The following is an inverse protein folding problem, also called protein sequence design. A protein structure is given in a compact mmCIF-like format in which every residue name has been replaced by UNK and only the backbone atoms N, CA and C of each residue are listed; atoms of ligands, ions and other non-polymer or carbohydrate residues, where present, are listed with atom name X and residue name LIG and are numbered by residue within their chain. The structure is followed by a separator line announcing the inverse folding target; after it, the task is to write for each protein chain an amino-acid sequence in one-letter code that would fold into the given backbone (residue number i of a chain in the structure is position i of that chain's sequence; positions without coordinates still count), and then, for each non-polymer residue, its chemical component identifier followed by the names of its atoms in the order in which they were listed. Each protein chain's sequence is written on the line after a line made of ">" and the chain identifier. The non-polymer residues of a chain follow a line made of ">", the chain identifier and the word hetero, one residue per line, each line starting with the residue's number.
data_IF_018471349073
#
_entry.id   IF_018471349073
#
_cell.length_a   1.000
_cell.length_b   1.000
_cell.length_c   1.000
_cell.angle_alpha   90.00
_cell.angle_beta   90.00
_cell.angle_gamma   90.00
#
_symmetry.space_group_name_H-M   'P 1'
#
loop_
_entity.id
_entity.type
_entity.pdbx_description
1 polymer ?
#
# COMPACT_ATOMS: atom_id res chain seq x y z
N UNK A 1 20.07 6.71 9.04
CA UNK A 1 18.41 6.49 8.63
C UNK A 1 18.19 5.64 7.79
N UNK A 2 16.75 4.53 8.16
CA UNK A 2 16.73 3.40 8.03
C UNK A 2 16.51 3.48 6.72
N UNK A 3 16.20 3.83 5.95
CA UNK A 3 15.50 4.81 4.34
C UNK A 3 14.96 5.83 3.99
N UNK A 4 14.92 6.56 3.12
CA UNK A 4 14.27 7.61 2.34
C UNK A 4 13.96 7.25 1.53
N UNK A 5 12.54 7.28 1.09
CA UNK A 5 11.98 7.20 0.10
C UNK A 5 11.62 8.65 -0.97
N UNK A 6 11.87 8.18 -2.36
CA UNK A 6 11.23 9.02 -3.40
C UNK A 6 10.39 9.34 -3.57
N UNK A 7 9.86 10.76 -4.56
CA UNK A 7 8.79 10.88 -4.79
C UNK A 7 8.35 9.88 -5.95
N UNK A 8 6.83 9.37 -5.67
CA UNK A 8 6.59 8.32 -6.42
C UNK A 8 7.00 6.65 -5.54
N UNK A 9 7.80 6.88 -4.86
CA UNK A 9 8.06 5.30 -4.09
C UNK A 9 6.55 5.33 -3.30
N UNK A 10 6.56 3.93 -2.62
CA UNK A 10 4.96 3.69 -2.10
C UNK A 10 5.45 1.92 -1.72
N UNK A 11 4.11 1.42 -0.98
CA UNK A 11 4.26 0.72 -0.60
C UNK A 11 2.96 -0.54 -1.26
N UNK A 12 3.29 -1.40 -1.65
CA UNK A 12 2.15 -2.53 -1.83
C UNK A 12 1.19 -3.12 -0.74
N UNK A 13 -0.01 -2.41 -1.02
CA UNK A 13 -0.75 -2.87 0.32
C UNK A 13 -2.28 -3.12 0.05
N UNK A 14 -2.57 -4.38 0.84
CA UNK A 14 -4.46 -4.33 0.43
C UNK A 14 -4.79 -5.36 1.20
N UNK A 15 -6.30 -5.61 1.35
CA UNK A 15 -6.75 -6.17 2.39
C UNK A 15 -6.98 -7.24 2.02
N UNK A 16 -6.39 -7.90 0.32
CA UNK A 16 -6.30 -9.52 0.16
C UNK A 16 -4.94 -9.29 -0.70
N UNK A 17 -4.07 -10.44 -0.38
CA UNK A 17 -3.26 -10.80 -0.86
C UNK A 17 -3.20 -11.01 -2.10
N UNK A 18 -4.06 -10.88 -3.19
CA UNK A 18 -4.63 -10.66 -4.70
C UNK A 18 -4.42 -9.92 -5.18
N UNK A 19 -4.75 -8.22 -4.42
CA UNK A 19 -4.79 -6.92 -5.13
C UNK A 19 -4.15 -5.86 -3.92
N UNK A 20 -2.76 -5.34 -4.17
CA UNK A 20 -2.47 -4.62 -3.66
C UNK A 20 -2.16 -3.64 -4.12
N UNK A 21 -2.62 -2.43 -3.39
CA UNK A 21 -2.82 -1.17 -3.69
C UNK A 21 -1.56 -0.08 -3.61
N UNK A 22 -0.77 0.47 -4.22
CA UNK A 22 0.48 0.93 -4.74
C UNK A 22 0.43 2.41 -3.77
N UNK A 23 0.48 2.39 -2.06
CA UNK A 23 0.36 3.60 -1.18
C UNK A 23 1.51 4.54 -1.22
N UNK A 24 1.48 5.41 -1.39
CA UNK A 24 2.95 6.55 -1.81
C UNK A 24 3.09 6.65 -0.34
N UNK A 25 4.35 7.11 -0.47
CA UNK A 25 5.06 7.23 0.73
C UNK A 25 4.81 9.03 0.97
N UNK A 26 4.91 9.64 2.15
CA UNK A 26 4.64 11.39 2.41
C UNK A 26 5.87 12.30 2.14
N UNK A 27 5.83 11.78 0.35
CA UNK A 27 7.27 12.98 0.13
C UNK A 27 6.33 14.15 -0.66
N UNK A 28 5.52 14.05 -0.47
CA UNK A 28 4.47 15.66 -0.92
C UNK A 28 4.40 16.45 0.12
N UNK A 29 4.58 17.48 -0.13
CA UNK A 29 4.11 18.70 1.36
C UNK A 29 2.84 19.34 1.16
N UNK A 30 2.23 18.86 1.91
CA UNK A 30 0.21 19.86 2.03
C UNK A 30 0.41 20.88 2.76
N UNK A 31 -0.04 21.95 2.24
CA UNK A 31 -0.10 23.19 2.89
C UNK A 31 -0.05 23.45 4.55
N UNK A 32 -0.31 22.00 5.30
CA UNK A 32 -0.03 22.47 6.83
C UNK A 32 0.81 21.17 7.26
N UNK A 33 1.45 20.43 6.23
CA UNK A 33 2.20 18.84 7.48
C UNK A 33 3.38 19.01 6.24
N UNK A 34 4.51 19.23 6.78
CA UNK A 34 5.48 19.18 5.81
C UNK A 34 5.96 17.38 5.80
N UNK A 35 6.34 17.51 4.77
CA UNK A 35 7.09 15.88 4.03
C UNK A 35 8.06 15.22 4.86
N UNK A 36 7.73 13.81 5.03
CA UNK A 36 8.24 12.97 6.06
C UNK A 36 8.41 11.90 4.85
N UNK A 37 9.97 11.85 4.41
CA UNK A 37 10.13 10.90 2.72
C UNK A 37 10.98 9.76 3.70
N UNK A 38 10.58 9.32 4.74
CA UNK A 38 10.59 7.82 5.91
C UNK A 38 9.31 7.41 6.26
N UNK A 39 8.31 8.07 5.67
CA UNK A 39 6.79 7.17 6.32
C UNK A 39 5.46 7.44 4.86
N UNK A 40 5.31 6.04 5.25
CA UNK A 40 4.16 5.68 4.80
C UNK A 40 2.46 5.31 5.69
N UNK A 41 2.00 5.76 5.23
CA UNK A 41 0.55 5.28 6.02
C UNK A 41 0.24 4.35 5.49
N UNK A 42 0.67 2.87 5.80
CA UNK A 42 -0.20 2.02 4.78
C UNK A 42 -1.11 1.54 4.84
N UNK A 43 -1.75 1.10 5.96
CA UNK A 43 -3.84 0.64 5.54
C UNK A 43 -3.70 0.40 7.19
N UNK A 44 -4.93 0.09 7.66
CA UNK A 44 -5.02 -1.25 9.02
C UNK A 44 -4.21 -2.52 9.62
N UNK A 45 -4.47 -2.89 10.51
CA UNK A 45 -3.47 -4.11 11.11
C UNK A 45 -3.72 -5.32 9.93
N UNK A 46 -5.16 -5.22 9.23
CA UNK A 46 -5.37 -6.66 8.67
C UNK A 46 -4.64 -6.40 7.60
N UNK A 47 -4.37 -5.21 6.84
CA UNK A 47 -3.86 -5.39 5.27
C UNK A 47 -2.67 -6.09 4.96
N UNK A 48 -2.80 -6.36 4.34
CA UNK A 48 -1.49 -7.38 4.07
C UNK A 48 -0.71 -6.14 2.94
N UNK A 49 0.88 -6.84 3.32
CA UNK A 49 1.64 -5.68 2.78
C UNK A 49 2.92 -6.80 1.88
N UNK A 50 3.28 -6.46 0.53
CA UNK A 50 3.83 -7.55 0.05
C UNK A 50 5.89 -6.92 0.49
N UNK A 51 6.37 -8.16 -0.11
CA UNK A 51 7.29 -8.47 0.97
C UNK A 51 8.62 -8.15 -0.23
N UNK A 52 9.66 -8.54 -0.39
CA UNK A 52 11.21 -9.07 -1.04
C UNK A 52 11.24 -9.96 -1.64
N UNK A 53 10.64 -11.28 -0.98
CA UNK A 53 11.01 -12.73 -1.48
C UNK A 53 10.04 -12.91 -2.32
N UNK A 54 8.79 -12.15 -2.59
CA UNK A 54 7.71 -12.38 -3.14
C UNK A 54 6.01 -12.51 -2.30
N UNK A 55 6.49 -12.69 -0.61
CA UNK A 55 5.47 -13.34 0.28
C UNK A 55 4.51 -11.82 0.38
N UNK A 56 3.54 -12.28 1.27
CA UNK A 56 2.69 -10.93 1.95
C UNK A 56 2.82 -11.48 3.34
N UNK A 57 2.32 -10.51 3.93
CA UNK A 57 2.76 -10.14 5.37
C UNK A 57 1.63 -9.56 6.27
N UNK A 58 0.77 -9.64 7.33
CA UNK A 58 0.01 -8.21 8.21
C UNK A 58 0.70 -7.27 8.43
N UNK A 59 0.34 -6.22 8.37
CA UNK A 59 1.13 -5.12 8.87
C UNK A 59 1.05 -5.13 10.02
N UNK A 60 0.24 -6.12 10.91
CA UNK A 60 0.39 -6.23 12.96
C UNK A 60 1.31 -6.77 13.04
N UNK A 61 2.02 -7.64 11.76
CA UNK A 61 3.20 -8.72 12.45
C UNK A 61 4.39 -8.42 11.72
N UNK A 62 4.26 -6.83 11.28
CA UNK A 62 5.47 -6.52 10.97
C UNK A 62 6.19 -5.84 12.08
N UNK A 63 7.63 -5.53 12.09
CA UNK A 63 8.41 -5.26 13.18
C UNK A 63 9.60 -4.45 12.47
N UNK A 64 10.54 -3.78 13.93
CA UNK A 64 11.41 -2.96 13.69
C UNK A 64 12.23 -3.54 13.04
N UNK A 65 12.89 -3.49 12.08
CA UNK A 65 14.26 -4.17 11.85
C UNK A 65 13.38 -5.42 10.31
N UNK A 66 12.03 -5.18 10.54
CA UNK A 66 11.54 -6.14 8.79
C UNK A 66 11.93 -5.33 7.80
N UNK A 67 12.36 -6.00 6.64
CA UNK A 67 12.68 -6.02 5.20
C UNK A 67 10.97 -5.71 4.57
N UNK A 68 10.91 -4.78 3.72
CA UNK A 68 9.91 -4.26 2.83
C UNK A 68 9.84 -4.31 1.48
N UNK A 69 8.63 -4.07 0.39
CA UNK A 69 9.57 -3.57 -0.95
C UNK A 69 9.13 -2.10 -0.97
N UNK A 70 9.67 -1.21 -1.35
CA UNK A 70 9.35 0.11 -1.98
C UNK A 70 9.41 -0.05 -3.26
N UNK A 71 8.58 0.16 -3.77
CA UNK A 71 8.14 -0.03 -5.50
C UNK A 71 7.40 1.49 -6.12
N UNK A 72 7.76 1.88 -7.17
CA UNK A 72 7.23 2.80 -7.79
C UNK A 72 6.50 2.51 -8.99
N UNK A 73 5.87 3.44 -9.76
CA UNK A 73 5.03 3.81 -10.99
C UNK A 73 5.10 2.19 -11.78
N UNK A 74 6.64 2.59 -12.24
CA UNK A 74 7.40 1.71 -13.49
C UNK A 74 7.72 0.18 -12.61
N UNK A 75 6.88 0.13 -11.64
CA UNK A 75 7.13 -1.29 -11.25
C UNK A 75 8.94 -1.61 -10.64
N UNK A 76 9.73 -0.37 -10.42
CA UNK A 76 10.60 -0.27 -9.60
C UNK A 76 10.85 -0.81 -8.69
N UNK A 77 11.89 -1.95 -7.99
CA UNK A 77 11.58 -2.18 -6.37
C UNK A 77 12.65 -1.84 -6.21
N UNK A 78 13.00 -2.13 -4.85
CA UNK A 78 13.79 -2.18 -3.77
C UNK A 78 13.89 -2.18 -2.20
N UNK A 79 14.17 -3.22 -1.62
CA UNK A 79 13.86 -3.24 0.04
C UNK A 79 14.58 -1.70 0.96
N UNK A 80 13.78 -2.22 1.81
CA UNK A 80 13.68 -0.67 2.51
C UNK A 80 13.80 -2.24 4.06
N UNK A 81 14.13 -0.91 5.02
CA UNK A 81 14.11 -1.25 6.55
C UNK A 81 12.93 -0.70 7.25
N UNK A 82 12.35 -1.44 7.89
CA UNK A 82 11.03 -0.89 9.08
C UNK A 82 11.48 -0.35 9.91
N UNK A 83 12.05 1.09 10.00
CA UNK A 83 12.71 1.50 11.46
C UNK A 83 11.70 1.58 13.03
N UNK A 84 10.15 1.56 12.39
CA UNK A 84 9.27 1.90 13.65
C UNK A 84 7.64 1.69 12.81
N UNK A 85 7.33 0.62 13.72
CA UNK A 85 5.28 1.07 13.27
C UNK A 85 4.88 1.77 14.63
N UNK A 86 3.67 2.75 13.78
CA UNK A 86 2.85 3.62 14.72
C UNK A 86 1.42 2.52 14.14
N UNK A 87 1.06 2.68 15.47
CA UNK A 87 -0.38 2.16 15.62
C UNK A 87 -1.57 3.42 16.14
N UNK A 88 -2.43 3.78 15.52
CA UNK A 88 -3.27 4.38 15.82
C UNK A 88 -4.45 4.54 15.37
N UNK A 89 -5.95 5.22 16.56
CA UNK A 89 -6.82 4.86 16.02
C UNK A 89 -7.05 5.93 14.98
N UNK A 90 -7.93 5.77 14.18
CA UNK A 90 -8.59 7.34 13.01
C UNK A 90 -9.47 7.01 12.49
N UNK A 91 -10.49 7.83 11.97
CA UNK A 91 -11.60 7.46 10.71
C UNK A 91 -10.59 6.77 9.58
N UNK A 92 -11.57 6.14 9.07
CA UNK A 92 -11.58 5.21 7.84
C UNK A 92 -12.14 5.30 6.79
N UNK A 93 -11.41 4.66 5.96
CA UNK A 93 -12.24 4.87 4.32
C UNK A 93 -12.11 3.58 3.98
N UNK A 94 -12.96 3.17 3.33
CA UNK A 94 -12.93 1.48 2.18
C UNK A 94 -12.68 2.73 0.97
N UNK A 95 -11.34 2.12 0.54
CA UNK A 95 -11.69 2.28 -1.27
C UNK A 95 -11.55 1.24 -2.08
N UNK A 96 -12.02 1.24 -3.39
CA UNK A 96 -12.61 0.10 -4.26
C UNK A 96 -12.05 0.72 -5.33
N UNK A 97 -11.19 -0.55 -5.94
CA UNK A 97 -10.67 -0.48 -7.10
C UNK A 97 -11.38 -1.71 -8.34
N UNK A 98 -11.31 -1.59 -9.30
CA UNK A 98 -12.33 -2.83 -10.68
C UNK A 98 -10.84 -2.69 -11.37
N UNK A 99 -10.17 -4.15 -11.45
CA UNK A 99 -9.22 -4.27 -12.97
C UNK A 99 -10.01 -5.76 -13.64
N UNK A 100 -10.22 -5.70 -14.29
CA UNK A 100 -10.72 -6.55 -15.50
C UNK A 100 -12.05 -7.29 -15.02
N UNK A 101 -12.80 -6.92 -14.70
CA UNK A 101 -14.43 -7.18 -14.22
C UNK A 101 -14.16 -7.55 -12.08
N UNK A 102 -12.61 -7.37 -11.96
CA UNK A 102 -12.58 -8.14 -10.61
C UNK A 102 -12.48 -6.99 -9.79
N UNK A 103 -12.98 -7.15 -8.62
CA UNK A 103 -13.25 -5.59 -7.47
C UNK A 103 -11.71 -6.41 -6.14
N UNK A 104 -10.89 -5.39 -6.29
CA UNK A 104 -10.43 -5.06 -5.23
C UNK A 104 -10.64 -4.29 -3.99
N UNK A 105 -10.27 -4.24 -2.85
CA UNK A 105 -10.19 -3.17 -1.81
C UNK A 105 -9.27 -3.07 -0.89
N UNK A 106 -9.40 -1.69 -0.10
CA UNK A 106 -8.06 -1.46 0.72
C UNK A 106 -8.84 -0.61 1.41
N UNK A 107 -8.28 -0.69 2.79
CA UNK A 107 -8.79 0.57 4.28
C UNK A 107 -7.64 1.56 4.21
N UNK A 108 -7.88 2.96 4.90
CA UNK A 108 -7.07 3.66 4.64
C UNK A 108 -7.70 4.67 5.38
N UNK A 109 -6.49 5.66 6.35
CA UNK A 109 -7.43 6.75 6.68
C UNK A 109 -7.75 7.82 6.69
N UNK A 110 -8.58 8.18 7.44
CA UNK A 110 -9.26 9.71 6.55
C UNK A 110 -8.07 10.95 6.16
N UNK A 111 -7.21 10.93 5.57
CA UNK A 111 -6.08 12.00 5.94
C UNK A 111 -5.77 12.05 4.42
N UNK A 112 -5.66 13.65 4.26
CA UNK A 112 -5.04 14.55 3.07
C UNK A 112 -3.27 13.79 2.70
N UNK A 113 -3.11 13.10 3.43
CA UNK A 113 -1.08 13.04 3.39
C UNK A 113 -1.04 11.30 3.35
N UNK A 114 -2.39 10.91 2.89
CA UNK A 114 -2.79 9.50 2.21
C UNK A 114 -2.71 9.74 0.59
N UNK A 115 -1.97 8.95 -0.05
CA UNK A 115 -2.06 8.84 -1.52
C UNK A 115 -2.06 7.91 -2.25
N UNK A 116 -2.41 7.51 -3.17
CA UNK A 116 -2.56 6.21 -3.87
C UNK A 116 -1.37 7.20 -5.36
N UNK A 117 -0.45 6.40 -5.76
CA UNK A 117 0.71 6.18 -6.98
C UNK A 117 -0.70 6.06 -8.27
N UNK A 118 -0.15 7.09 -9.65
CA UNK A 118 -1.19 7.10 -10.18
C UNK A 118 -0.75 6.35 -11.55
N UNK A 119 -0.86 5.89 -12.33
CA UNK A 119 -0.70 5.42 -13.58
C UNK A 119 0.41 6.50 -14.64
N UNK A 120 0.19 7.41 -14.16
CA UNK A 120 1.04 8.74 -14.67
C UNK A 120 2.55 9.21 -13.86
N UNK A 121 2.84 8.20 -12.46
CA UNK A 121 4.22 8.51 -11.57
C UNK A 121 3.40 10.00 -10.41
N UNK A 122 2.56 10.33 -10.76
CA UNK A 122 1.60 10.90 -9.80
C UNK A 122 0.99 10.01 -8.71
N UNK A 123 0.66 11.26 -7.46
CA UNK A 123 0.09 10.59 -6.27
C UNK A 123 -1.14 11.56 -5.88
N UNK A 124 -2.20 10.94 -5.98
CA UNK A 124 -3.92 11.20 -5.45
C UNK A 124 -4.25 11.54 -4.40
N UNK A 125 -4.65 11.87 -3.79
CA UNK A 125 -5.00 12.09 -2.32
C UNK A 125 -5.94 11.23 -2.21
N UNK A 126 -6.48 10.54 -0.78
CA UNK A 126 -7.79 9.85 -0.77
C UNK A 126 -8.84 10.85 -0.66
N UNK A 127 -8.73 12.42 0.13
CA UNK A 127 -9.30 13.22 0.06
C UNK A 127 -10.09 13.61 -1.53
N UNK A 128 -9.10 13.70 -2.25
CA UNK A 128 -9.71 13.80 -3.72
C UNK A 128 -9.72 12.95 -4.26
N UNK A 129 -9.76 11.62 -4.29
CA UNK A 129 -10.28 10.64 -4.82
C UNK A 129 -11.88 10.53 -5.22
N UNK A 130 -12.35 10.01 -6.80
CA UNK A 130 -13.58 9.80 -7.06
C UNK A 130 -13.73 9.41 -8.11
N UNK A 131 -14.59 8.49 -8.18
CA UNK A 131 -15.70 7.60 -9.25
C UNK A 131 -14.53 7.35 -10.51
N UNK A 132 -13.71 6.78 -10.94
CA UNK A 132 -13.14 6.57 -12.39
C UNK A 132 -11.83 7.28 -12.18
N UNK A 133 -11.31 7.85 -10.94
CA UNK A 133 -9.81 8.05 -11.30
C UNK A 133 -9.30 6.66 -10.95
N UNK A 134 -8.05 6.84 -11.89
CA UNK A 134 -6.74 5.72 -12.08
C UNK A 134 -5.97 5.57 -10.91
N UNK A 135 -5.95 4.59 -10.11
CA UNK A 135 -4.72 4.01 -8.97
C UNK A 135 -3.84 2.48 -9.22
N UNK A 136 -3.14 2.63 -9.24
CA UNK A 136 -2.20 1.50 -9.09
C UNK A 136 -2.05 0.17 -8.13
N UNK A 137 -2.11 -0.91 -8.78
CA UNK A 137 -2.13 -1.83 -7.60
C UNK A 137 -1.42 -2.87 -8.45
N UNK A 138 -0.80 -4.11 -7.85
CA UNK A 138 -0.39 -5.41 -8.07
C UNK A 138 -1.72 -6.52 -7.87
N UNK A 139 -1.65 -6.95 -8.95
CA UNK A 139 -2.67 -8.15 -9.07
C UNK A 139 -1.88 -9.80 -9.06
N UNK A 140 -2.59 -10.32 -8.41
CA UNK A 140 -2.18 -11.57 -8.36
C UNK A 140 -3.24 -12.72 -8.88
N UNK A 141 -2.90 -13.81 -10.00
CA UNK A 141 -3.80 -14.93 -10.10
C UNK A 141 -4.15 -15.87 -9.48
N UNK A 142 -4.33 -16.52 -8.39
CA UNK A 142 -4.99 -17.43 -7.52
C UNK A 142 -4.77 -17.22 -6.24
N UNK A 143 -5.42 -17.75 -5.30
CA UNK A 143 -4.75 -16.70 -3.68
C UNK A 143 -3.94 -17.56 -2.95
N UNK A 144 -3.66 -16.66 -1.88
CA UNK A 144 -2.37 -16.99 -0.76
C UNK A 144 -3.22 -17.79 0.37
N UNK A 145 -2.62 -18.70 1.11
CA UNK A 145 -2.93 -18.90 2.22
C UNK A 145 -1.61 -18.69 2.99
N UNK A 146 -1.21 -18.04 4.53
CA UNK A 146 -0.09 -17.34 4.82
C UNK A 146 0.83 -16.93 4.32
N UNK A 147 0.71 -16.17 3.00
CA UNK A 147 1.75 -15.43 2.34
C UNK A 147 2.51 -16.96 1.21
N UNK A 148 2.45 -17.84 1.20
CA UNK A 148 2.26 -18.86 0.39
C UNK A 148 1.44 -18.58 -1.10
N UNK A 149 1.91 -19.00 -2.15
CA UNK A 149 1.06 -19.37 -3.30
C UNK A 149 0.53 -20.33 -3.48
N UNK A 150 -0.93 -20.50 -3.45
CA UNK A 150 -1.44 -21.64 -3.19
C UNK A 150 -2.28 -21.90 -4.72
N UNK A 151 -2.43 -22.45 -5.37
CA UNK A 151 -3.57 -22.80 -6.61
C UNK A 151 -4.69 -23.41 -6.06
N UNK A 152 -5.63 -22.46 -5.27
CA UNK A 152 -6.74 -22.80 -4.73
C UNK A 152 -7.86 -21.30 -4.90
N UNK A 153 -9.04 -21.86 -4.88
CA UNK A 153 -9.94 -20.60 -5.31
C UNK A 153 -10.11 -20.49 -3.34
N UNK A 154 -9.28 -19.26 -3.44
CA UNK A 154 -10.46 -18.54 -1.67
C UNK A 154 -10.71 -17.48 -2.35
N UNK A 155 -12.00 -17.38 -1.55
CA UNK A 155 -13.28 -16.47 -1.28
C UNK A 155 -13.14 -15.71 -0.17
N UNK A 156 -12.46 -14.43 -0.26
CA UNK A 156 -12.34 -13.68 1.04
C UNK A 156 -14.19 -12.99 1.03
N UNK A 157 -14.57 -12.60 1.96
CA UNK A 157 -16.14 -12.05 1.69
C UNK A 157 -15.98 -10.64 3.21
#
# INVERSE_FOLDING_TARGET
>A
TCSLLRTGEGLLVGNSSSGLFLIHAETIESGYVAARPFRVNAGPVHAYVYLPDGATKYLSELRAGDEVLAVDAEGRARSVIVGRLKIERRPLLLVEAEVAGRRFTTIVQNAETIRFVTPDGGALSVGELKADDEVLLRTEEGGRHFGMRIQETIAER
#
